data_IF_825419448588
#
_entry.id   IF_825419448588
#
_cell.length_a   1.000
_cell.length_b   1.000
_cell.length_c   1.000
_cell.angle_alpha   90.00
_cell.angle_beta   90.00
_cell.angle_gamma   90.00
#
_symmetry.space_group_name_H-M   'P 1'
#
loop_
_entity.id
_entity.type
_entity.pdbx_description
1 polymer ?
#
# COMPACT_ATOMS: atom_id res chain seq x y z
N UNK A 1 -12.64 10.78 -24.93
CA UNK A 1 -13.44 12.29 -25.50
C UNK A 1 -14.69 11.77 -26.75
N UNK A 2 -16.10 12.19 -26.37
CA UNK A 2 -16.87 11.71 -27.49
C UNK A 2 -16.36 13.34 -28.39
N UNK A 3 -16.68 12.79 -29.83
CA UNK A 3 -15.83 13.59 -30.51
C UNK A 3 -17.06 14.79 -31.08
N UNK A 4 -18.09 14.11 -30.59
CA UNK A 4 -19.39 15.46 -31.02
C UNK A 4 -20.34 15.59 -29.78
N UNK A 5 -19.38 15.84 -29.06
CA UNK A 5 -20.41 16.46 -27.82
C UNK A 5 -20.67 15.31 -26.41
N UNK A 6 -21.46 15.85 -25.85
CA UNK A 6 -22.15 14.79 -24.48
C UNK A 6 -22.98 14.26 -25.02
N UNK A 7 -23.91 13.06 -25.55
CA UNK A 7 -25.37 13.05 -26.17
C UNK A 7 -26.32 13.40 -25.14
N UNK A 8 -27.78 14.58 -25.77
CA UNK A 8 -28.43 14.43 -25.22
C UNK A 8 -29.42 14.03 -23.75
N UNK A 9 -29.49 13.89 -23.07
CA UNK A 9 -29.68 13.08 -21.76
C UNK A 9 -29.14 12.65 -20.80
N UNK A 10 -27.64 12.78 -21.34
CA UNK A 10 -26.05 12.78 -20.05
C UNK A 10 -26.28 13.93 -19.32
N UNK A 11 -26.12 13.68 -18.11
CA UNK A 11 -25.21 14.71 -17.25
C UNK A 11 -23.76 14.20 -17.32
N UNK A 12 -23.15 15.50 -18.12
CA UNK A 12 -21.53 15.16 -18.09
C UNK A 12 -21.04 16.00 -16.75
N UNK A 13 -20.50 15.55 -15.81
CA UNK A 13 -19.54 16.47 -14.36
C UNK A 13 -18.04 15.84 -14.61
N UNK A 14 -17.54 16.62 -15.38
CA UNK A 14 -15.85 16.94 -15.03
C UNK A 14 -15.09 16.72 -13.95
N UNK A 15 -14.82 15.60 -13.84
CA UNK A 15 -13.83 15.42 -12.55
C UNK A 15 -12.62 16.25 -12.55
N UNK A 16 -12.21 17.34 -12.28
CA UNK A 16 -11.13 18.26 -12.16
C UNK A 16 -10.01 17.42 -12.09
N UNK A 17 -9.83 16.21 -10.77
CA UNK A 17 -8.81 15.42 -10.26
C UNK A 17 -8.63 14.22 -11.79
N UNK A 18 -9.46 13.92 -12.34
CA UNK A 18 -9.09 12.98 -13.42
C UNK A 18 -8.31 13.77 -15.09
N UNK A 19 -7.89 15.01 -14.71
CA UNK A 19 -6.79 15.67 -15.86
C UNK A 19 -4.85 15.27 -15.25
N UNK A 20 -4.76 14.45 -16.13
CA UNK A 20 -3.64 13.87 -16.42
C UNK A 20 -2.62 15.08 -16.75
N UNK A 21 -1.62 15.86 -15.65
CA UNK A 21 -0.60 16.63 -16.14
C UNK A 21 0.62 15.75 -15.78
N UNK A 22 0.85 15.49 -17.54
CA UNK A 22 1.94 14.20 -17.60
C UNK A 22 3.21 13.99 -17.68
N UNK A 23 3.95 15.26 -17.69
CA UNK A 23 5.45 15.51 -17.22
C UNK A 23 6.02 15.34 -15.85
N UNK A 24 5.31 16.42 -15.25
CA UNK A 24 6.37 15.53 -13.79
C UNK A 24 5.40 14.24 -12.92
N UNK A 25 4.13 14.19 -13.09
CA UNK A 25 4.02 13.04 -12.74
C UNK A 25 4.27 11.59 -13.40
N UNK A 26 4.61 11.68 -14.47
CA UNK A 26 4.99 10.15 -15.05
C UNK A 26 6.46 9.83 -14.43
N UNK A 27 7.67 11.34 -14.31
CA UNK A 27 8.80 10.80 -13.84
C UNK A 27 9.18 10.55 -12.10
N UNK A 28 7.89 10.79 -11.46
CA UNK A 28 7.69 10.17 -10.44
C UNK A 28 7.23 8.77 -9.87
N UNK A 29 6.36 8.84 -10.83
CA UNK A 29 5.59 6.81 -11.21
C UNK A 29 6.89 6.19 -11.63
N UNK A 30 7.68 6.32 -11.99
CA UNK A 30 8.59 5.53 -12.81
C UNK A 30 9.73 5.35 -11.96
N UNK A 31 10.01 6.62 -11.04
CA UNK A 31 11.18 6.33 -10.42
C UNK A 31 10.85 5.49 -9.14
N UNK A 32 9.38 5.66 -9.08
CA UNK A 32 8.66 4.64 -7.73
C UNK A 32 9.00 3.58 -8.02
N UNK A 33 8.14 3.15 -9.19
CA UNK A 33 8.46 1.72 -10.22
C UNK A 33 9.79 1.09 -10.05
N UNK A 34 10.46 1.76 -10.34
CA UNK A 34 12.01 1.25 -10.73
C UNK A 34 12.82 0.97 -8.94
N UNK A 35 12.54 1.90 -8.06
CA UNK A 35 12.83 1.59 -6.71
C UNK A 35 11.78 -0.31 -6.40
N UNK A 36 10.62 -0.22 -6.81
CA UNK A 36 9.55 -1.22 -6.67
C UNK A 36 10.46 -2.30 -6.63
N UNK A 37 10.40 -2.32 -8.17
CA UNK A 37 11.36 -3.22 -8.83
C UNK A 37 12.86 -4.28 -8.03
N UNK A 38 13.61 -2.97 -7.86
CA UNK A 38 15.10 -2.84 -7.12
C UNK A 38 14.88 -3.84 -5.86
N UNK A 39 13.81 -3.00 -5.29
CA UNK A 39 13.39 -3.74 -3.45
C UNK A 39 13.20 -5.89 -4.30
N UNK A 40 11.95 -5.52 -4.85
CA UNK A 40 11.00 -7.14 -4.94
C UNK A 40 12.41 -7.53 -6.01
N UNK A 41 13.60 -7.39 -6.63
CA UNK A 41 14.85 -8.25 -6.75
C UNK A 41 15.71 -8.25 -5.71
N UNK A 42 15.33 -7.76 -4.85
CA UNK A 42 16.21 -7.47 -3.54
C UNK A 42 17.80 -6.86 -3.95
N UNK A 43 17.79 -6.11 -4.93
CA UNK A 43 19.39 -5.42 -5.18
C UNK A 43 19.15 -3.86 -4.53
N UNK A 44 19.53 -4.12 -2.93
CA UNK A 44 19.86 -3.21 -2.14
C UNK A 44 20.31 -1.69 -2.58
N UNK A 45 21.49 -1.86 -3.53
CA UNK A 45 22.47 -1.00 -3.53
C UNK A 45 22.09 -0.18 -4.84
N UNK A 46 20.57 -0.34 -5.68
CA UNK A 46 20.21 -0.07 -7.00
C UNK A 46 18.66 0.66 -5.91
N UNK A 47 18.41 0.02 -4.96
CA UNK A 47 17.24 0.16 -4.50
C UNK A 47 17.37 1.57 -3.61
N UNK A 48 18.54 1.49 -2.93
CA UNK A 48 18.86 2.41 -2.41
C UNK A 48 19.22 3.76 -3.13
N UNK A 49 20.04 3.45 -4.56
CA UNK A 49 19.99 4.92 -4.99
C UNK A 49 18.45 5.53 -5.91
N UNK A 50 17.65 4.73 -5.58
CA UNK A 50 16.26 4.69 -6.25
C UNK A 50 15.35 5.58 -5.63
N UNK A 51 15.50 5.31 -4.37
CA UNK A 51 14.69 5.81 -3.49
C UNK A 51 14.25 7.28 -3.81
N UNK A 52 12.98 7.62 -3.96
CA UNK A 52 12.18 9.09 -4.30
C UNK A 52 13.01 10.20 -3.05
N UNK A 53 12.62 11.22 -3.36
CA UNK A 53 12.99 12.27 -2.66
C UNK A 53 12.10 12.49 -2.05
N UNK A 54 12.27 12.34 -0.54
CA UNK A 54 11.22 12.75 0.47
C UNK A 54 10.43 13.77 0.96
N UNK A 55 10.99 15.08 -0.21
CA UNK A 55 9.74 16.17 -0.50
C UNK A 55 8.94 15.90 -1.90
N UNK A 56 9.62 15.16 -2.63
CA UNK A 56 8.35 14.89 -3.98
C UNK A 56 7.76 13.44 -3.68
N UNK A 57 7.90 12.73 -3.09
CA UNK A 57 7.06 11.48 -2.71
C UNK A 57 7.99 11.05 -1.22
N UNK A 58 7.16 11.51 0.30
CA UNK A 58 7.50 10.80 1.37
C UNK A 58 7.33 9.59 1.10
N UNK A 59 8.62 8.56 1.54
CA UNK A 59 7.81 6.92 1.35
C UNK A 59 8.51 6.53 3.11
N UNK A 60 8.14 6.22 3.75
CA UNK A 60 8.44 6.01 5.45
C UNK A 60 8.08 4.26 5.22
N UNK A 61 8.49 3.62 6.33
CA UNK A 61 7.88 2.99 7.10
C UNK A 61 7.49 3.09 8.31
N UNK A 62 6.77 1.84 9.12
CA UNK A 62 6.54 2.17 10.28
C UNK A 62 6.14 0.67 10.97
N UNK A 63 6.48 0.51 12.11
CA UNK A 63 5.80 -0.54 13.22
C UNK A 63 4.72 -0.67 13.73
N UNK A 64 3.66 0.88 13.98
CA UNK A 64 2.48 1.32 14.69
C UNK A 64 1.56 1.44 13.18
N UNK A 65 0.66 0.99 13.61
CA UNK A 65 -0.55 0.96 12.75
C UNK A 65 -0.82 2.36 13.02
N UNK A 66 -0.98 2.78 14.10
CA UNK A 66 -1.78 3.97 14.70
C UNK A 66 -1.28 5.39 13.94
N UNK A 67 0.20 5.51 14.36
CA UNK A 67 1.47 6.25 13.54
C UNK A 67 0.76 6.22 12.28
N UNK A 68 0.92 5.10 11.46
CA UNK A 68 0.44 5.34 9.88
C UNK A 68 -0.69 5.95 9.73
N UNK A 69 -1.77 5.32 10.13
CA UNK A 69 -2.99 5.98 9.78
C UNK A 69 -3.15 7.86 10.86
N UNK A 70 -2.49 8.01 11.47
CA UNK A 70 -2.18 9.74 11.95
C UNK A 70 -1.26 10.54 10.92
N UNK A 71 -0.24 9.43 9.99
CA UNK A 71 0.36 10.40 9.36
C UNK A 71 -0.33 10.64 7.60
N UNK A 72 -1.53 9.38 7.52
CA UNK A 72 -2.32 9.38 6.59
C UNK A 72 -2.99 10.61 6.50
N UNK A 73 -4.12 10.56 7.60
CA UNK A 73 -4.68 11.72 8.30
C UNK A 73 -3.90 13.27 7.78
N UNK A 74 -2.90 13.38 8.45
CA UNK A 74 -1.82 14.33 8.47
C UNK A 74 -1.60 14.60 7.44
N UNK A 75 -1.43 14.55 6.39
CA UNK A 75 -1.14 14.43 4.50
C UNK A 75 -2.13 14.47 3.56
N UNK A 76 -3.09 13.95 4.26
CA UNK A 76 -4.39 14.21 3.22
C UNK A 76 -5.02 15.39 3.52
N UNK A 77 -5.66 16.26 2.59
CA UNK A 77 -6.27 17.47 2.39
C UNK A 77 -7.54 16.80 1.36
N UNK A 78 -8.69 16.50 1.99
CA UNK A 78 -9.81 15.60 1.53
C UNK A 78 -10.99 16.98 0.97
N UNK A 79 -9.96 18.10 1.56
CA UNK A 79 -10.94 19.50 0.99
C UNK A 79 -10.61 19.68 -0.24
N UNK A 80 -9.51 19.38 -0.75
CA UNK A 80 -8.78 19.57 -1.97
C UNK A 80 -8.62 18.10 -3.07
N UNK A 81 -9.48 17.59 -2.79
CA UNK A 81 -10.07 16.07 -3.00
C UNK A 81 -9.31 14.66 -3.27
N UNK A 82 -7.72 15.28 -1.99
CA UNK A 82 -6.89 14.28 -2.41
C UNK A 82 -7.40 12.82 -1.35
N UNK A 83 -7.26 11.72 -1.63
CA UNK A 83 -7.50 10.39 -1.07
C UNK A 83 -6.67 9.89 0.13
N UNK A 84 -6.53 9.98 1.07
CA UNK A 84 -5.85 8.48 2.12
C UNK A 84 -7.00 7.40 1.92
N UNK A 85 -5.90 6.05 1.74
CA UNK A 85 -6.37 4.83 2.15
C UNK A 85 -5.58 3.79 2.74
N UNK A 86 -6.22 2.56 3.02
CA UNK A 86 -4.99 1.40 3.60
C UNK A 86 -5.16 0.79 2.12
N UNK A 87 -4.24 -0.49 1.74
CA UNK A 87 -4.34 -1.55 1.37
C UNK A 87 -3.29 -2.54 1.65
N UNK A 88 -3.84 -3.55 1.52
CA UNK A 88 -3.18 -5.15 1.76
C UNK A 88 -3.83 -5.67 1.35
N UNK A 89 -2.11 -6.87 0.63
CA UNK A 89 -2.79 -8.25 0.46
C UNK A 89 -3.88 -8.66 0.58
N UNK A 90 -4.54 -9.64 -0.55
CA UNK A 90 -5.94 -10.30 -0.34
C UNK A 90 -5.43 -11.79 0.21
N UNK A 91 -4.22 -12.22 0.63
CA UNK A 91 -3.75 -13.75 0.62
C UNK A 91 -3.60 -13.44 2.38
N UNK A 92 -3.03 -12.39 2.96
CA UNK A 92 -2.60 -12.86 4.35
C UNK A 92 -3.63 -12.31 5.74
N UNK A 93 -4.40 -13.81 6.06
CA UNK A 93 -5.39 -13.28 6.79
C UNK A 93 -4.76 -13.07 8.29
N UNK A 94 -3.39 -13.08 8.67
CA UNK A 94 -3.26 -12.93 9.79
C UNK A 94 -3.18 -11.66 10.13
N UNK A 95 -3.24 -10.34 9.39
CA UNK A 95 -3.49 -9.13 8.96
C UNK A 95 -4.94 -8.61 9.74
N UNK A 96 -5.96 -9.91 10.33
CA UNK A 96 -7.04 -9.63 10.77
C UNK A 96 -6.53 -9.56 12.80
N UNK A 97 -5.54 -10.16 12.77
CA UNK A 97 -5.26 -10.05 14.24
C UNK A 97 -4.44 -8.34 14.92
N UNK A 98 -4.65 -7.68 13.83
CA UNK A 98 -4.34 -6.06 13.85
C UNK A 98 -5.68 -5.32 13.44
N UNK A 99 -6.72 -5.80 13.16
CA UNK A 99 -8.40 -5.36 12.71
C UNK A 99 -8.40 -5.39 11.69
N UNK A 100 -7.37 -5.68 10.20
CA UNK A 100 -7.68 -5.70 9.22
C UNK A 100 -8.20 -6.70 8.56
N UNK A 101 -9.51 -6.95 8.18
CA UNK A 101 -10.34 -8.46 7.43
C UNK A 101 -9.99 -8.49 6.41
N UNK A 102 -9.14 -9.96 5.91
CA UNK A 102 -8.94 -10.21 4.86
C UNK A 102 -9.91 -11.09 3.91
N UNK A 103 -10.42 -12.10 4.31
CA UNK A 103 -11.61 -13.01 4.35
C UNK A 103 -12.20 -12.75 3.13
N UNK A 104 -12.07 -13.63 1.92
CA UNK A 104 -12.57 -13.34 0.22
C UNK A 104 -14.23 -12.91 0.68
N UNK A 105 -14.86 -13.35 1.93
CA UNK A 105 -16.42 -13.34 2.01
C UNK A 105 -16.26 -12.10 2.60
N UNK A 106 -15.89 -11.63 2.76
CA UNK A 106 -15.76 -10.02 3.97
C UNK A 106 -15.46 -9.03 2.68
N UNK A 107 -14.26 -9.18 1.79
CA UNK A 107 -14.19 -8.29 0.58
C UNK A 107 -15.33 -8.14 -0.47
N UNK A 108 -15.64 -9.69 -0.59
CA UNK A 108 -16.91 -9.53 -1.78
C UNK A 108 -18.19 -8.91 -1.35
N UNK A 109 -18.45 -8.71 -0.18
CA UNK A 109 -19.56 -8.41 0.74
C UNK A 109 -19.66 -6.72 0.49
N UNK A 110 -18.51 -6.48 0.99
CA UNK A 110 -17.99 -4.66 1.08
C UNK A 110 -18.63 -3.72 0.25
N UNK A 111 -18.82 -2.86 0.13
CA UNK A 111 -18.89 -1.66 -0.91
C UNK A 111 -17.34 -1.01 -1.14
N UNK A 112 -16.91 -1.43 -2.15
CA UNK A 112 -15.80 -0.71 -2.34
C UNK A 112 -15.96 -0.16 -3.39
N UNK A 113 -16.94 0.42 -3.67
CA UNK A 113 -17.39 1.95 -4.56
C UNK A 113 -17.36 2.69 -3.62
N UNK A 114 -17.97 2.59 -2.84
CA UNK A 114 -18.22 3.59 -1.46
C UNK A 114 -16.40 3.84 -0.71
N UNK A 115 -15.56 3.41 -0.55
CA UNK A 115 -15.02 3.44 -0.34
C UNK A 115 -13.78 3.67 -1.08
N UNK A 116 -14.26 4.41 -2.33
CA UNK A 116 -13.46 5.08 -3.15
C UNK A 116 -14.28 6.51 -3.34
N UNK A 117 -15.48 6.54 -3.48
CA UNK A 117 -16.07 7.73 -3.53
C UNK A 117 -17.04 8.40 -2.45
N UNK A 118 -16.93 7.58 -1.66
CA UNK A 118 -18.07 8.58 -0.30
C UNK A 118 -16.38 9.86 -0.01
N UNK A 119 -16.85 10.90 0.54
CA UNK A 119 -16.36 12.21 1.65
C UNK A 119 -16.07 11.28 2.80
N UNK A 120 -14.86 12.28 3.21
CA UNK A 120 -14.17 11.59 4.48
C UNK A 120 -15.37 11.22 5.85
N UNK A 121 -16.19 12.17 5.87
CA UNK A 121 -17.48 11.69 7.07
C UNK A 121 -17.93 10.66 7.09
N UNK A 122 -18.30 9.87 5.71
CA UNK A 122 -19.00 8.58 5.69
C UNK A 122 -17.76 7.29 6.02
N UNK A 123 -18.27 6.80 7.13
CA UNK A 123 -17.14 5.82 7.52
C UNK A 123 -16.96 4.60 6.65
N UNK A 124 -17.35 4.40 5.50
CA UNK A 124 -17.46 3.35 4.90
C UNK A 124 -16.06 4.31 3.58
N UNK A 125 -15.76 5.05 3.62
CA UNK A 125 -15.00 5.82 3.11
C UNK A 125 -13.61 5.02 3.35
N UNK A 126 -11.88 5.40 2.26
CA UNK A 126 -10.99 4.82 2.26
C UNK A 126 -10.78 6.06 3.04
N UNK A 127 -10.90 7.27 3.78
CA UNK A 127 -10.47 8.40 4.46
C UNK A 127 -10.47 7.77 6.15
N UNK A 128 -11.55 6.91 6.39
CA UNK A 128 -11.67 6.19 7.93
C UNK A 128 -10.84 5.47 8.31
N UNK A 129 -9.85 5.11 7.54
CA UNK A 129 -8.37 3.82 7.43
C UNK A 129 -8.92 2.73 7.96
N UNK A 130 -9.99 2.02 8.24
CA UNK A 130 -10.88 0.67 8.79
C UNK A 130 -10.91 0.00 7.80
N UNK A 131 -11.29 0.29 6.88
CA UNK A 131 -10.98 -0.89 5.84
C UNK A 131 -9.84 -0.83 5.21
N UNK A 132 -8.94 -1.96 4.38
CA UNK A 132 -7.76 -2.42 3.64
C UNK A 132 -8.14 -2.79 1.78
N UNK A 133 -8.46 -2.06 1.41
CA UNK A 133 -8.08 -2.75 -0.05
C UNK A 133 -7.19 -3.82 -0.58
N UNK A 134 -7.19 -4.48 -1.01
CA UNK A 134 -6.32 -5.19 -2.33
C UNK A 134 -5.42 -4.97 -3.25
N UNK A 135 -4.79 -5.69 -3.86
CA UNK A 135 -4.72 -5.38 -5.31
C UNK A 135 -5.09 -5.56 -6.40
N UNK A 136 -6.67 -6.63 -6.32
CA UNK A 136 -7.76 -6.89 -7.01
C UNK A 136 -8.85 -5.21 -6.80
N UNK A 137 -9.00 -4.97 -5.70
CA UNK A 137 -10.03 -3.59 -5.81
C UNK A 137 -9.25 -2.35 -5.93
N UNK A 138 -8.31 -2.16 -5.79
CA UNK A 138 -7.35 -1.02 -6.57
C UNK A 138 -6.61 -1.28 -7.83
N UNK A 139 -7.18 -2.29 -8.68
CA UNK A 139 -6.55 -2.39 -9.86
C UNK A 139 -7.19 -1.25 -10.75
N UNK A 140 -5.84 -0.77 -11.43
CA UNK A 140 -6.53 0.47 -12.18
C UNK A 140 -6.86 1.70 -11.73
N UNK A 141 -6.73 1.54 -10.19
CA UNK A 141 -7.23 2.68 -9.81
C UNK A 141 -5.74 3.20 -8.41
N UNK A 142 -5.47 4.54 -8.46
CA UNK A 142 -4.81 4.98 -7.60
C UNK A 142 -5.25 5.88 -6.39
N UNK A 143 -4.33 5.97 -4.97
CA UNK A 143 -4.65 6.75 -4.16
C UNK A 143 -3.38 8.21 -4.06
N UNK A 144 -4.07 9.18 -3.60
CA UNK A 144 -2.89 10.08 -3.38
C UNK A 144 -2.06 9.83 -2.02
N UNK A 145 -2.37 9.51 -1.07
CA UNK A 145 -1.89 8.89 0.19
C UNK A 145 -2.30 7.21 0.45
N UNK A 146 -1.13 6.37 0.26
CA UNK A 146 -1.07 5.02 1.03
C UNK A 146 -0.70 4.83 1.99
N UNK A 147 -1.47 3.53 2.90
CA UNK A 147 -0.68 2.84 3.99
C UNK A 147 -0.94 1.66 3.47
N UNK A 148 0.24 1.36 2.98
CA UNK A 148 0.76 -0.25 2.88
C UNK A 148 0.64 -1.32 4.47
N UNK A 149 -0.28 -2.05 4.40
CA UNK A 149 0.05 -3.14 5.48
C UNK A 149 0.80 -3.96 4.66
N UNK A 150 2.03 -4.31 5.15
CA UNK A 150 2.99 -5.46 4.39
C UNK A 150 2.78 -6.83 5.51
N UNK A 151 2.50 -7.71 4.61
CA UNK A 151 1.94 -9.49 5.12
C UNK A 151 3.51 -10.20 5.45
N UNK A 152 3.33 -10.97 6.06
CA UNK A 152 4.17 -12.47 6.06
C UNK A 152 4.22 -13.17 5.44
N UNK A 153 2.65 -12.97 4.25
CA UNK A 153 3.16 -14.20 2.83
C UNK A 153 4.26 -13.88 2.02
N UNK A 154 4.85 -12.41 2.08
CA UNK A 154 6.38 -11.95 1.24
C UNK A 154 7.20 -11.37 2.44
N UNK A 155 8.46 -12.61 2.62
CA UNK A 155 9.42 -11.81 3.81
C UNK A 155 10.52 -12.18 2.86
N UNK A 156 11.91 -11.86 3.22
CA UNK A 156 13.22 -11.90 3.10
C UNK A 156 13.58 -12.49 3.84
N UNK A 157 14.29 -13.90 2.93
CA UNK A 157 14.60 -15.31 3.55
C UNK A 157 15.87 -15.05 3.91
N UNK A 158 16.77 -15.98 4.65
CA UNK A 158 17.69 -15.54 5.49
C UNK A 158 18.40 -17.56 5.23
N UNK A 159 19.63 -16.99 4.00
CA UNK A 159 20.51 -16.28 4.28
C UNK A 159 20.52 -14.56 2.64
N UNK A 160 19.15 -15.46 1.71
CA UNK A 160 18.88 -14.73 0.82
C UNK A 160 17.51 -15.06 -0.59
N UNK A 161 16.94 -14.28 -1.05
CA UNK A 161 15.69 -14.49 -1.84
C UNK A 161 14.13 -14.15 -0.90
N UNK A 162 13.41 -14.30 -1.51
CA UNK A 162 12.06 -14.31 -0.77
C UNK A 162 11.62 -15.85 0.07
N UNK A 163 11.04 -15.22 0.86
CA UNK A 163 10.21 -16.51 1.29
C UNK A 163 8.18 -16.25 1.41
N UNK A 164 8.13 -17.17 0.46
CA UNK A 164 6.68 -16.74 -0.43
C UNK A 164 5.47 -17.85 0.14
N UNK A 165 4.58 -17.14 1.22
CA UNK A 165 3.28 -18.16 1.61
C UNK A 165 2.80 -17.91 1.65
N UNK A 166 1.34 -18.52 2.09
CA UNK A 166 -0.10 -18.38 2.04
C UNK A 166 -0.57 -18.92 3.15
N UNK A 167 -1.67 -18.50 3.63
CA UNK A 167 -2.38 -18.70 4.90
C UNK A 167 -3.77 -19.77 4.67
N UNK A 168 -3.38 -20.81 5.36
CA UNK A 168 -4.35 -22.21 4.48
C UNK A 168 -5.20 -22.66 6.01
N UNK A 169 -5.92 -22.51 6.53
CA UNK A 169 -6.72 -23.19 8.00
C UNK A 169 -6.09 -22.43 8.70
N UNK A 170 -5.73 -23.00 9.75
CA UNK A 170 -4.77 -22.30 11.11
C UNK A 170 -2.81 -21.81 10.53
N UNK A 171 -2.96 -22.26 9.59
CA UNK A 171 -1.03 -22.18 9.09
C UNK A 171 -0.75 -21.40 8.07
N UNK A 172 0.63 -21.21 8.32
CA UNK A 172 1.26 -20.84 7.00
C UNK A 172 1.91 -22.04 6.25
N UNK A 173 1.93 -21.86 4.93
CA UNK A 173 2.49 -23.11 3.72
C UNK A 173 3.03 -22.22 2.96
N UNK A 174 4.35 -22.68 2.78
CA UNK A 174 5.26 -22.42 1.58
C UNK A 174 4.71 -22.43 0.36
N UNK A 175 4.93 -21.54 -0.82
CA UNK A 175 4.30 -21.04 -1.73
C UNK A 175 5.61 -21.69 -2.71
N UNK A 176 5.59 -22.94 -3.50
CA UNK A 176 6.87 -23.74 -3.83
C UNK A 176 7.02 -23.76 -5.80
N UNK A 177 5.67 -23.15 -6.37
CA UNK A 177 5.77 -23.20 -7.30
C UNK A 177 5.73 -21.82 -8.01
N UNK A 178 6.79 -21.69 -9.11
CA UNK A 178 7.82 -20.18 -9.60
C UNK A 178 5.93 -19.57 -9.86
N UNK A 179 5.07 -20.05 -10.51
CA UNK A 179 4.27 -19.13 -11.05
C UNK A 179 3.30 -18.60 -9.65
N UNK A 180 2.76 -19.00 -8.41
CA UNK A 180 2.27 -18.39 -7.53
C UNK A 180 3.19 -17.65 -7.35
N UNK A 181 4.70 -18.25 -6.63
CA UNK A 181 5.73 -17.08 -6.64
C UNK A 181 5.92 -15.60 -7.01
N UNK A 182 5.67 -15.98 -8.25
CA UNK A 182 5.78 -14.26 -9.62
C UNK A 182 4.28 -13.88 -9.09
N UNK A 183 3.35 -14.65 -8.89
CA UNK A 183 2.31 -14.05 -8.36
C UNK A 183 2.19 -13.35 -7.22
N UNK A 184 2.64 -13.66 -6.28
CA UNK A 184 2.60 -13.10 -4.80
C UNK A 184 3.15 -12.28 -5.06
N UNK A 185 4.89 -12.06 -5.64
CA UNK A 185 5.61 -10.80 -5.90
C UNK A 185 5.06 -9.77 -6.53
N UNK A 186 3.95 -10.27 -7.55
CA UNK A 186 3.42 -9.08 -8.41
C UNK A 186 2.23 -8.57 -7.71
N UNK A 187 1.58 -8.91 -6.94
CA UNK A 187 0.38 -8.63 -5.70
C UNK A 187 1.56 -7.28 -5.13
N UNK A 188 2.73 -7.34 -4.12
CA UNK A 188 3.57 -6.23 -3.74
C UNK A 188 3.63 -5.71 -4.73
N UNK A 189 4.24 -5.48 -5.89
CA UNK A 189 4.31 -4.69 -7.44
C UNK A 189 3.89 -3.75 -7.53
N UNK A 190 2.10 -3.96 -7.67
CA UNK A 190 0.89 -3.37 -7.62
C UNK A 190 0.84 -2.80 -6.47
N UNK A 191 0.63 -3.13 -5.09
CA UNK A 191 0.23 -2.63 -4.24
C UNK A 191 1.30 -1.30 -3.60
N UNK A 192 2.64 -1.57 -4.10
CA UNK A 192 3.90 -0.72 -3.75
C UNK A 192 3.67 0.48 -4.70
N UNK A 193 2.91 0.43 -5.82
CA UNK A 193 2.73 1.63 -7.10
C UNK A 193 1.81 2.11 -6.86
N UNK A 194 0.76 1.87 -6.13
CA UNK A 194 -0.62 2.36 -5.80
C UNK A 194 -0.64 4.06 -5.95
N UNK A 195 0.34 4.66 -4.62
CA UNK A 195 0.38 5.97 -4.44
C UNK A 195 0.86 7.19 -5.31
N UNK A 196 0.30 8.10 -5.25
CA UNK A 196 0.41 9.10 -6.32
C UNK A 196 1.46 10.39 -5.20
N UNK A 197 1.10 10.68 -3.82
CA UNK A 197 1.75 11.88 -4.01
C UNK A 197 2.85 11.16 -2.07
N UNK A 198 2.00 10.06 -1.68
CA UNK A 198 3.15 9.55 -0.73
C UNK A 198 2.65 7.87 -0.21
N UNK A 199 3.91 7.64 0.56
CA UNK A 199 3.04 6.15 0.95
C UNK A 199 3.70 5.87 2.62
N UNK A 200 3.08 5.19 3.23
CA UNK A 200 3.52 4.95 4.36
C UNK A 200 3.79 3.39 4.77
N UNK A 201 4.46 2.47 4.72
CA UNK A 201 4.78 0.76 4.98
C UNK A 201 4.46 0.50 6.34
N UNK A 202 3.29 0.44 6.81
CA UNK A 202 3.25 -0.53 8.10
C UNK A 202 3.78 -2.29 7.92
N UNK A 203 4.62 -2.23 9.04
CA UNK A 203 4.67 -3.57 9.47
C UNK A 203 4.36 -4.15 10.49
N UNK A 204 3.65 -5.57 10.79
CA UNK A 204 3.18 -5.92 12.35
C UNK A 204 4.62 -5.79 12.78
N UNK A 205 4.59 -5.90 14.25
CA UNK A 205 5.44 -6.21 15.11
C UNK A 205 5.52 -7.84 15.56
N UNK A 206 4.44 -8.43 15.05
CA UNK A 206 4.40 -9.66 15.21
C UNK A 206 4.15 -10.32 16.44
N UNK A 207 4.10 -11.31 16.97
CA UNK A 207 3.83 -11.81 18.37
C UNK A 207 4.46 -13.04 18.70
N UNK A 208 5.31 -13.24 19.65
CA UNK A 208 5.97 -14.11 19.92
C UNK A 208 5.83 -15.88 20.40
N UNK A 209 4.34 -15.23 21.23
CA UNK A 209 3.41 -16.68 21.20
C UNK A 209 2.28 -16.35 20.37
N UNK A 210 2.29 -16.70 18.68
CA UNK A 210 1.59 -17.06 18.19
C UNK A 210 2.34 -17.31 16.71
N UNK A 211 2.81 -18.11 16.44
CA UNK A 211 3.32 -18.51 15.65
C UNK A 211 3.24 -18.25 13.68
N UNK A 212 2.31 -18.10 13.91
CA UNK A 212 1.50 -17.26 12.48
C UNK A 212 1.75 -15.42 12.29
N UNK A 213 2.38 -15.58 13.52
CA UNK A 213 2.85 -13.70 13.65
C UNK A 213 3.86 -13.91 13.81
N UNK A 214 5.11 -14.88 13.63
CA UNK A 214 6.51 -14.74 14.01
C UNK A 214 7.24 -13.31 13.85
N UNK A 215 7.90 -12.64 14.99
CA UNK A 215 8.70 -11.20 14.85
C UNK A 215 9.67 -11.34 13.61
N UNK A 216 10.50 -12.20 14.10
CA UNK A 216 11.40 -12.28 13.21
C UNK A 216 10.88 -11.92 11.69
N UNK A 217 10.33 -12.80 10.97
CA UNK A 217 9.52 -12.69 9.84
C UNK A 217 9.65 -11.26 9.45
N UNK A 218 8.72 -10.20 10.42
CA UNK A 218 8.35 -9.12 10.47
C UNK A 218 9.90 -8.29 10.51
N UNK A 219 10.72 -8.25 11.38
CA UNK A 219 11.82 -7.60 11.47
C UNK A 219 12.59 -7.81 10.21
N UNK A 220 13.11 -8.87 9.56
CA UNK A 220 13.39 -9.10 8.10
C UNK A 220 12.98 -7.81 6.91
N UNK A 221 11.62 -7.63 7.21
CA UNK A 221 10.88 -6.47 6.57
C UNK A 221 11.46 -5.20 6.90
N UNK A 222 11.20 -4.73 7.52
CA UNK A 222 12.36 -3.61 8.46
C UNK A 222 13.20 -3.48 7.84
N UNK A 223 14.26 -4.39 7.93
CA UNK A 223 15.79 -4.58 8.07
C UNK A 223 15.74 -4.17 6.19
N UNK A 224 15.16 -4.67 5.55
CA UNK A 224 15.25 -4.81 3.92
C UNK A 224 14.70 -3.05 3.65
N UNK A 225 14.05 -2.60 4.24
CA UNK A 225 13.40 -1.28 4.14
C UNK A 225 13.98 -0.13 4.53
N UNK A 226 14.76 -0.46 5.64
CA UNK A 226 15.87 0.28 6.64
C UNK A 226 17.06 0.14 5.50
N UNK A 227 17.52 -0.76 5.02
CA UNK A 227 18.49 -1.30 3.96
C UNK A 227 18.46 -0.75 2.42
N UNK A 228 17.51 -0.79 2.05
CA UNK A 228 17.07 -0.16 0.87
C UNK A 228 16.59 1.74 0.72
N UNK A 229 17.05 2.29 1.85
CA UNK A 229 16.98 3.87 1.70
C UNK A 229 15.45 4.30 2.40
N UNK A 230 14.61 3.74 3.04
CA UNK A 230 13.44 3.69 3.72
C UNK A 230 13.46 4.22 5.06
N UNK A 231 12.91 5.70 5.46
CA UNK A 231 13.69 6.07 6.67
C UNK A 231 12.39 5.73 7.49
N UNK A 232 12.62 5.01 9.11
CA UNK A 232 11.26 5.30 9.51
C UNK A 232 10.96 6.20 9.81
N UNK A 233 9.27 6.30 10.32
CA UNK A 233 8.19 6.98 10.73
C UNK A 233 8.52 7.68 12.17
N UNK A 234 8.93 8.91 12.44
CA UNK A 234 8.97 9.02 13.89
C UNK A 234 7.84 9.51 14.47
N UNK A 235 7.19 9.39 15.33
CA UNK A 235 6.12 9.81 15.77
C UNK A 235 5.86 11.87 15.94
N UNK A 236 7.27 12.15 15.90
CA UNK A 236 6.74 13.84 16.08
C UNK A 236 6.85 14.14 14.50
N UNK A 237 5.73 14.56 14.53
CA UNK A 237 5.17 15.13 12.41
C UNK A 237 5.27 16.37 13.01
N UNK A 238 6.54 17.12 12.67
CA UNK A 238 7.00 18.61 12.15
C UNK A 238 6.23 18.31 10.78
N UNK A 239 5.78 19.80 10.57
CA UNK A 239 5.09 20.01 9.93
C UNK A 239 3.33 20.22 9.19
N UNK A 240 2.98 20.36 10.06
CA UNK A 240 1.19 21.17 10.18
C UNK A 240 1.45 22.31 9.65
N UNK A 241 2.45 23.41 8.98
CA UNK A 241 2.62 24.44 8.73
C UNK A 241 3.48 25.36 7.75
N UNK A 242 3.00 24.84 6.17
CA UNK A 242 4.25 26.11 5.60
C UNK A 242 2.73 26.61 4.30
#
# INVERSE_FOLDING_TARGET
MFADGVPPGIEFRPEPLAHLSVGVRSFRAQRLAEWVDAVLTLDIERARSLVPDRREFPLHFTRDLEVAKAWLRARSEPDDGQRAGLIATSEDQRLRAYGLERSSAFRLDYSFEKWFLMPPADVRSSHALEVAASEFECQGLELDWVGLCWGSDLTPSNPGGWEYRKFRGSAWHQVRGDGERAYVRNRYRVLLTRARLGMVIWIPRGRADDTTLDPARFDRIERLLQAAGVPELQQEFEGAHA
#
